data_IF_695016589896
#
_entry.id   IF_695016589896
#
_cell.length_a   1.000
_cell.length_b   1.000
_cell.length_c   1.000
_cell.angle_alpha   90.00
_cell.angle_beta   90.00
_cell.angle_gamma   90.00
#
_symmetry.space_group_name_H-M   'P 1'
#
loop_
_entity.id
_entity.type
_entity.pdbx_description
1 polymer ?
#
# COMPACT_ATOMS: atom_id res chain seq x y z
N UNK A 1 10.64 4.48 15.93
CA UNK A 1 10.12 5.22 14.88
C UNK A 1 8.91 5.09 14.15
N UNK A 2 8.21 5.98 14.77
CA UNK A 2 6.31 5.23 13.85
C UNK A 2 6.48 6.00 13.07
N UNK A 3 5.88 5.45 11.44
CA UNK A 3 5.42 5.77 10.46
C UNK A 3 4.33 6.22 10.35
N UNK A 4 3.77 7.18 10.44
CA UNK A 4 2.04 7.97 10.97
C UNK A 4 1.82 8.11 9.72
N UNK A 5 0.33 7.90 9.93
CA UNK A 5 -0.50 7.79 8.83
C UNK A 5 -0.22 9.19 8.14
N UNK A 6 0.13 10.34 8.32
CA UNK A 6 0.58 11.96 7.73
C UNK A 6 1.75 10.95 6.93
N UNK A 7 2.37 10.46 6.63
CA UNK A 7 3.64 10.31 6.00
C UNK A 7 2.91 9.51 4.94
N UNK A 8 2.19 8.64 4.79
CA UNK A 8 1.06 8.00 3.54
C UNK A 8 0.22 9.03 2.66
N UNK A 9 0.08 9.91 3.69
CA UNK A 9 -1.00 11.42 2.94
C UNK A 9 0.47 11.90 2.31
N UNK A 10 1.55 12.24 3.07
CA UNK A 10 2.58 12.67 1.48
C UNK A 10 2.66 12.00 0.50
N UNK A 11 3.38 11.06 0.07
CA UNK A 11 3.25 9.45 -0.20
C UNK A 11 2.26 9.67 -1.53
N UNK A 12 0.64 9.49 -0.69
CA UNK A 12 -0.49 10.09 -1.93
C UNK A 12 -0.27 11.42 -2.83
N UNK A 13 -0.11 12.12 -1.76
CA UNK A 13 0.45 13.81 -2.54
C UNK A 13 1.25 13.85 -3.75
N UNK A 14 2.50 12.88 -3.55
CA UNK A 14 3.60 12.92 -4.70
C UNK A 14 3.41 12.02 -5.46
N UNK A 15 2.63 11.14 -5.28
CA UNK A 15 2.41 10.51 -6.46
C UNK A 15 1.26 10.77 -7.30
N UNK A 16 0.33 11.44 -7.15
CA UNK A 16 -0.69 11.98 -7.61
C UNK A 16 -0.27 13.19 -8.31
N UNK A 17 1.04 13.98 -8.38
CA UNK A 17 1.59 15.45 -8.45
C UNK A 17 2.79 15.02 -9.71
N UNK A 18 3.44 13.85 -9.16
CA UNK A 18 4.71 13.64 -10.02
C UNK A 18 4.32 13.52 -11.25
N UNK A 19 5.39 14.23 -12.11
CA UNK A 19 5.15 13.82 -13.52
C UNK A 19 5.85 12.26 -14.13
N UNK A 20 6.12 11.88 -13.52
CA UNK A 20 6.90 9.93 -13.47
C UNK A 20 6.34 9.33 -13.31
N UNK A 21 6.38 8.31 -13.28
CA UNK A 21 5.43 6.81 -13.39
C UNK A 21 5.72 6.60 -11.60
N UNK A 22 5.21 5.96 -10.37
CA UNK A 22 5.09 5.68 -9.21
C UNK A 22 4.35 4.43 -9.13
N UNK A 23 5.08 3.25 -8.66
CA UNK A 23 4.52 2.30 -7.81
C UNK A 23 4.65 2.18 -6.43
N UNK A 24 3.64 2.21 -5.54
CA UNK A 24 3.71 1.35 -4.18
C UNK A 24 2.86 0.40 -4.13
N UNK A 25 3.49 -0.64 -3.22
CA UNK A 25 3.37 -1.23 -2.51
C UNK A 25 3.58 -1.32 -0.85
N UNK A 26 1.97 -1.13 -0.43
CA UNK A 26 1.82 -1.59 1.24
C UNK A 26 0.89 -2.80 1.35
N UNK A 27 0.83 -2.79 2.48
CA UNK A 27 -0.24 -4.01 3.27
C UNK A 27 -1.62 -3.42 2.87
N UNK A 28 -2.50 -4.58 2.41
CA UNK A 28 -3.92 -4.23 2.43
C UNK A 28 -5.19 -4.05 3.58
N UNK A 29 -4.70 -2.97 3.99
CA UNK A 29 -5.61 -2.16 5.62
C UNK A 29 -6.53 -1.07 4.89
N UNK A 30 -7.63 -0.83 5.95
CA UNK A 30 -8.45 0.00 5.09
C UNK A 30 -7.98 1.35 5.37
N UNK A 31 -6.81 1.39 5.83
CA UNK A 31 -5.84 3.07 6.07
C UNK A 31 -5.15 3.14 5.26
N UNK A 32 -4.78 2.23 4.51
CA UNK A 32 -3.98 2.76 2.85
C UNK A 32 -5.26 2.66 1.63
N UNK A 33 -6.54 2.54 2.29
CA UNK A 33 -7.47 2.41 0.91
C UNK A 33 -7.62 4.25 0.64
N UNK A 34 -8.04 4.33 2.26
CA UNK A 34 -8.51 6.09 2.31
C UNK A 34 -7.28 7.04 2.34
N UNK A 35 -5.72 6.16 2.06
CA UNK A 35 -4.94 7.71 1.88
C UNK A 35 -4.54 7.46 0.63
N UNK A 36 -4.97 6.79 -0.12
CA UNK A 36 -4.62 6.10 -1.74
C UNK A 36 -5.58 6.14 -2.65
N UNK A 37 -7.21 6.77 -2.00
CA UNK A 37 -8.13 6.59 -2.97
C UNK A 37 -8.17 7.72 -4.31
N UNK A 38 -7.70 8.52 -4.69
CA UNK A 38 -7.63 8.86 -5.63
C UNK A 38 -6.62 8.75 -6.79
N UNK A 39 -6.13 7.34 -5.96
CA UNK A 39 -5.07 6.08 -6.99
C UNK A 39 -5.48 5.41 -7.93
N UNK A 40 -5.06 4.91 -8.79
CA UNK A 40 -4.91 3.32 -9.00
C UNK A 40 -4.53 2.28 -8.14
N UNK A 41 -5.78 1.83 -7.56
CA UNK A 41 -5.11 0.12 -6.47
C UNK A 41 -5.35 -1.04 -6.75
N UNK A 42 -4.53 -1.70 -6.67
CA UNK A 42 -5.14 -3.15 -6.81
C UNK A 42 -4.78 -4.32 -5.75
N UNK A 43 -5.66 -5.14 -5.42
CA UNK A 43 -5.15 -6.02 -4.08
C UNK A 43 -4.82 -6.93 -4.76
N UNK A 44 -3.68 -7.56 -4.57
CA UNK A 44 -2.72 -8.74 -4.60
C UNK A 44 -2.71 -9.47 -3.51
N UNK A 45 -3.16 -10.53 -3.45
CA UNK A 45 -3.04 -11.44 -2.28
C UNK A 45 -1.59 -12.28 -2.64
N UNK A 46 -0.59 -12.16 -1.25
CA UNK A 46 0.67 -12.88 -1.35
C UNK A 46 0.27 -13.79 -0.48
N UNK A 47 1.41 -15.03 -1.39
CA UNK A 47 1.46 -16.19 -0.16
C UNK A 47 2.63 -15.88 0.45
N UNK A 48 3.39 -15.23 1.43
CA UNK A 48 4.70 -15.98 1.59
C UNK A 48 4.50 -15.68 2.93
N UNK A 49 5.29 -16.70 3.91
CA UNK A 49 5.24 -17.40 5.07
C UNK A 49 6.16 -16.13 5.83
N UNK A 50 5.95 -15.10 6.77
CA UNK A 50 7.05 -14.43 7.39
C UNK A 50 5.86 -14.82 8.74
N UNK A 51 6.90 -15.92 9.37
CA UNK A 51 6.67 -16.43 10.79
C UNK A 51 6.21 -17.58 10.44
N UNK A 52 7.37 -18.73 11.17
CA UNK A 52 7.23 -20.26 11.40
C UNK A 52 5.31 -20.83 12.36
N UNK A 53 5.27 -21.80 11.48
CA UNK A 53 3.83 -22.40 11.95
C UNK A 53 2.47 -21.55 12.17
N UNK A 54 2.90 -20.13 12.89
CA UNK A 54 1.49 -19.09 13.73
C UNK A 54 0.64 -18.67 12.56
N UNK A 55 1.50 -18.47 11.47
CA UNK A 55 1.58 -16.97 10.64
C UNK A 55 0.68 -17.47 8.87
N UNK A 56 -0.27 -18.60 9.41
CA UNK A 56 -1.18 -18.84 8.14
C UNK A 56 -2.18 -18.23 7.86
N UNK A 57 -2.38 -16.42 7.89
CA UNK A 57 -3.12 -15.71 7.51
C UNK A 57 -2.92 -15.54 6.05
N UNK A 58 -3.99 -15.73 5.22
CA UNK A 58 -3.99 -14.77 3.96
C UNK A 58 -3.78 -13.54 3.81
N UNK A 59 -2.54 -12.66 3.28
CA UNK A 59 -1.96 -11.30 3.62
C UNK A 59 -2.33 -10.71 1.91
N UNK A 60 -2.73 -9.63 1.94
CA UNK A 60 -3.08 -9.38 0.45
C UNK A 60 -2.35 -8.35 0.86
N UNK A 61 -1.44 -7.31 -0.19
CA UNK A 61 -0.70 -6.35 -0.52
C UNK A 61 -1.79 -5.43 -1.66
N UNK A 62 -1.32 -4.02 -1.56
CA UNK A 62 -1.97 -2.96 -2.46
C UNK A 62 -1.27 -2.66 -3.19
N UNK A 63 -1.36 -2.87 -4.19
CA UNK A 63 -0.77 -2.19 -5.20
C UNK A 63 -0.85 -0.62 -5.56
N UNK A 64 -0.47 0.17 -5.59
CA UNK A 64 -1.02 1.91 -6.02
C UNK A 64 -0.14 2.20 -7.27
N UNK A 65 -0.62 2.83 -8.06
CA UNK A 65 0.04 3.26 -9.12
C UNK A 65 -0.65 4.85 -9.97
N UNK A 66 0.45 5.97 -10.04
CA UNK A 66 -0.30 7.04 -10.87
C UNK A 66 -0.62 6.64 -12.37
N UNK A 67 -0.55 5.23 -12.89
CA UNK A 67 -0.69 5.90 -14.44
C UNK A 67 -1.80 5.19 -14.79
#
# INVERSE_FOLDING_TARGET
MDFELKQYAQIAELARTIKGKMIISVNDIPEMHEAFKELTMQSVAISYTVGGQQGRGQRTELVIQNF
#
